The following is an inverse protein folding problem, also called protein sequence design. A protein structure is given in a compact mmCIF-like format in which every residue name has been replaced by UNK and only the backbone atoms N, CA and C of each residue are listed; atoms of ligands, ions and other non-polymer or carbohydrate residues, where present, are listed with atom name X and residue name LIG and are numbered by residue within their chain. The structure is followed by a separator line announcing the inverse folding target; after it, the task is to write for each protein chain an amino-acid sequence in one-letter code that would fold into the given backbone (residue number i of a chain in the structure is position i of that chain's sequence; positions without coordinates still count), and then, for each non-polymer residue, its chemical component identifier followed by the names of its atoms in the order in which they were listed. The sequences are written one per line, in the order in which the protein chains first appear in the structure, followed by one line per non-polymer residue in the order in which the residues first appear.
data_IF_456050577517
#
_entry.id   IF_456050577517
#
_cell.length_a   1.000
_cell.length_b   1.000
_cell.length_c   1.000
_cell.angle_alpha   90.00
_cell.angle_beta   90.00
_cell.angle_gamma   90.00
#
_symmetry.space_group_name_H-M   'P 1'
#
loop_
_entity.id
_entity.type
_entity.pdbx_description
1 polymer ?
#
# COMPACT_ATOMS: atom_id res chain seq x y z
N UNK A 1 -23.89 -1.82 17.64
CA UNK A 1 -22.64 -2.03 18.73
C UNK A 1 -22.74 -3.08 18.62
N UNK A 2 -20.99 -3.58 18.00
CA UNK A 2 -20.60 -4.68 17.33
C UNK A 2 -20.86 -5.78 18.58
N UNK A 3 -20.81 -7.13 18.55
CA UNK A 3 -20.78 -8.30 19.89
C UNK A 3 -19.65 -7.81 20.29
N UNK A 4 -19.66 -8.50 21.92
CA UNK A 4 -18.40 -8.44 22.64
C UNK A 4 -17.53 -9.34 22.40
N UNK A 5 -17.75 -10.55 21.37
CA UNK A 5 -16.93 -10.94 20.74
C UNK A 5 -16.99 -10.61 19.14
N UNK A 6 -16.22 -10.17 18.39
CA UNK A 6 -16.60 -10.25 17.15
C UNK A 6 -15.06 -9.97 16.52
N UNK A 7 -15.45 -10.58 15.67
CA UNK A 7 -14.26 -11.01 14.15
C UNK A 7 -14.57 -10.07 12.67
N UNK A 8 -13.76 -9.73 12.17
CA UNK A 8 -13.41 -9.30 10.71
C UNK A 8 -15.20 -9.86 9.72
N UNK A 9 -14.93 -10.99 9.93
CA UNK A 9 -16.35 -11.70 8.85
C UNK A 9 -17.61 -11.55 9.49
N UNK A 10 -17.46 -11.01 10.68
CA UNK A 10 -19.03 -10.40 11.20
C UNK A 10 -19.08 -8.85 10.70
N UNK A 11 -18.39 -8.35 10.60
CA UNK A 11 -18.79 -6.86 10.06
C UNK A 11 -17.79 -6.42 8.75
N UNK A 12 -17.55 -7.04 8.38
CA UNK A 12 -17.45 -7.14 6.62
C UNK A 12 -18.62 -7.17 5.97
N UNK A 13 -19.29 -6.23 4.99
CA UNK A 13 -20.38 -6.47 4.25
C UNK A 13 -19.62 -6.31 2.76
N UNK A 14 -20.62 -6.94 2.32
CA UNK A 14 -20.38 -6.94 0.57
C UNK A 14 -20.51 -5.43 0.23
N UNK A 15 -19.62 -5.18 -0.89
CA UNK A 15 -20.16 -3.46 -1.64
C UNK A 15 -20.30 -4.22 -3.07
N UNK A 16 -21.49 -3.77 -3.55
CA UNK A 16 -21.88 -3.67 -5.06
C UNK A 16 -21.75 -2.55 -5.62
N UNK A 17 -20.50 -2.31 -6.19
CA UNK A 17 -20.19 -0.96 -7.01
C UNK A 17 -21.00 -0.56 -8.35
N UNK A 18 -21.54 -1.25 -8.49
CA UNK A 18 -22.57 -1.19 -10.16
C UNK A 18 -23.90 -0.51 -8.76
N UNK A 19 -24.14 -0.35 -8.23
CA UNK A 19 -25.33 -0.05 -7.07
C UNK A 19 -25.00 1.29 -6.51
N UNK A 20 -25.99 1.89 -5.91
CA UNK A 20 -25.58 3.26 -5.13
C UNK A 20 -25.12 2.98 -3.98
N UNK A 21 -23.73 3.49 -3.94
CA UNK A 21 -22.43 3.14 -2.83
C UNK A 21 -23.61 3.70 -1.16
N UNK A 22 -23.65 3.20 -0.52
CA UNK A 22 -24.03 3.77 1.30
C UNK A 22 -23.11 4.99 1.61
N UNK A 23 -23.55 5.84 1.76
CA UNK A 23 -22.79 7.06 2.78
C UNK A 23 -22.94 7.20 4.38
N UNK A 24 -21.70 6.38 4.51
CA UNK A 24 -21.26 6.19 6.38
C UNK A 24 -20.36 7.59 6.93
N UNK A 25 -21.45 8.85 6.88
CA UNK A 25 -20.79 9.88 7.73
C UNK A 25 -20.64 9.32 9.40
N UNK A 26 -19.44 9.77 9.73
CA UNK A 26 -18.61 9.90 11.14
C UNK A 26 -18.47 8.80 11.62
N UNK A 27 -18.05 7.52 10.45
CA UNK A 27 -17.18 6.49 11.08
C UNK A 27 -16.07 6.66 10.23
N UNK A 28 -15.01 5.56 10.42
CA UNK A 28 -14.22 5.16 9.80
C UNK A 28 -14.79 4.53 8.83
N UNK A 29 -14.40 4.39 7.10
CA UNK A 29 -14.86 3.19 5.98
C UNK A 29 -13.69 2.97 5.30
N UNK A 30 -13.54 1.61 4.99
CA UNK A 30 -12.87 0.64 4.57
C UNK A 30 -13.77 0.30 3.31
N UNK A 31 -12.96 0.22 2.46
CA UNK A 31 -13.09 -1.20 1.11
C UNK A 31 -12.03 -1.52 1.24
N UNK A 32 -11.87 -3.19 1.65
CA UNK A 32 -11.10 -4.22 1.25
C UNK A 32 -11.37 -4.37 -0.73
N UNK A 33 -10.00 -4.18 -1.47
CA UNK A 33 -10.83 -4.22 -2.82
C UNK A 33 -9.07 -5.03 -3.78
N UNK A 34 -9.34 -6.23 -3.97
CA UNK A 34 -8.61 -7.00 -4.57
C UNK A 34 -8.20 -6.63 -6.05
N UNK A 35 -6.62 -6.68 -5.97
CA UNK A 35 -6.01 -6.98 -7.53
C UNK A 35 -5.58 -8.12 -7.83
N UNK A 36 -6.68 -9.20 -8.37
CA UNK A 36 -6.19 -10.18 -8.65
C UNK A 36 -5.25 -10.67 -9.73
N UNK A 37 -3.61 -9.63 -9.50
CA UNK A 37 -2.99 -10.15 -11.34
C UNK A 37 -1.45 -10.09 -11.00
N UNK A 38 -0.99 -10.91 -11.48
CA UNK A 38 0.83 -11.24 -11.32
C UNK A 38 1.35 -11.36 -12.54
N UNK A 39 0.58 -10.06 -13.56
CA UNK A 39 1.19 -10.31 -15.09
C UNK A 39 2.55 -9.69 -14.96
N UNK A 40 2.72 -8.35 -14.04
CA UNK A 40 3.49 -7.74 -13.57
C UNK A 40 4.97 -8.37 -13.23
N UNK A 41 4.49 -9.08 -12.32
CA UNK A 41 5.72 -10.13 -11.56
C UNK A 41 6.32 -10.96 -12.78
N UNK A 42 5.65 -11.62 -13.51
CA UNK A 42 5.70 -12.09 -15.01
C UNK A 42 6.84 -11.57 -15.95
N UNK A 43 6.27 -10.13 -16.20
CA UNK A 43 7.14 -9.61 -16.96
C UNK A 43 8.35 -8.80 -16.49
N UNK A 44 8.69 -9.13 -14.84
CA UNK A 44 9.70 -8.35 -14.43
C UNK A 44 10.26 -9.86 -14.24
N UNK A 45 10.11 -11.45 -14.61
CA UNK A 45 10.91 -12.40 -14.45
C UNK A 45 10.74 -12.74 -13.07
N UNK A 46 10.28 -12.72 -12.47
CA UNK A 46 9.62 -13.15 -11.02
C UNK A 46 8.48 -14.47 -11.04
N UNK A 47 8.67 -14.76 -9.47
CA UNK A 47 7.52 -16.29 -9.45
C UNK A 47 6.35 -15.93 -9.59
N UNK A 48 5.41 -16.32 -10.68
CA UNK A 48 3.87 -15.84 -10.38
C UNK A 48 2.76 -16.90 -9.16
N UNK A 49 2.05 -16.42 -8.95
CA UNK A 49 1.07 -16.98 -7.94
C UNK A 49 0.74 -15.91 -7.02
N UNK A 50 0.68 -14.53 -7.60
CA UNK A 50 0.65 -13.45 -6.55
C UNK A 50 -0.95 -13.01 -6.79
N UNK A 51 -1.25 -13.37 -8.18
CA UNK A 51 -3.06 -13.21 -8.07
C UNK A 51 -3.59 -13.63 -7.32
N UNK A 52 -3.62 -14.97 -6.51
CA UNK A 52 -3.75 -15.49 -5.34
C UNK A 52 -3.81 -14.76 -4.29
N UNK A 53 -3.17 -13.93 -3.92
CA UNK A 53 -2.90 -13.31 -2.89
C UNK A 53 -4.24 -12.21 -2.35
N UNK A 54 -5.13 -11.45 -3.01
CA UNK A 54 -6.09 -10.53 -2.51
C UNK A 54 -7.13 -12.03 -1.50
N UNK A 55 -7.56 -12.70 -2.57
CA UNK A 55 -8.67 -13.97 -1.23
C UNK A 55 -7.95 -14.57 -0.29
N UNK A 56 -6.48 -14.82 -0.42
CA UNK A 56 -5.75 -15.88 0.66
C UNK A 56 -5.78 -14.48 1.71
N UNK A 57 -5.50 -13.59 1.79
CA UNK A 57 -5.69 -11.99 2.62
C UNK A 57 -6.70 -12.19 3.52
N UNK A 58 -7.74 -11.45 2.40
CA UNK A 58 -9.29 -11.64 2.75
C UNK A 58 -9.55 -12.94 3.91
N UNK A 59 -9.48 -14.14 3.46
CA UNK A 59 -9.96 -14.99 4.22
C UNK A 59 -9.18 -15.04 5.58
N UNK A 60 -7.49 -15.04 5.77
CA UNK A 60 -6.87 -14.98 6.63
C UNK A 60 -7.14 -13.77 7.74
N UNK A 61 -7.14 -12.65 7.58
CA UNK A 61 -8.13 -11.51 8.13
C UNK A 61 -9.19 -11.67 8.43
N UNK A 62 -10.43 -12.81 7.83
CA UNK A 62 -11.50 -12.66 8.27
C UNK A 62 -11.72 -13.00 9.68
N UNK A 63 -10.55 -14.10 10.45
CA UNK A 63 -10.10 -14.76 11.69
C UNK A 63 -10.09 -13.85 12.71
N UNK A 64 -9.24 -12.77 12.60
CA UNK A 64 -8.48 -12.22 12.96
C UNK A 64 -9.65 -11.20 14.02
N UNK A 65 -9.64 -11.08 15.47
CA UNK A 65 -10.54 -10.31 15.99
C UNK A 65 -10.85 -8.81 16.07
N UNK A 66 -11.81 -8.14 16.02
CA UNK A 66 -11.74 -6.78 15.66
C UNK A 66 -12.35 -6.34 17.24
N UNK A 67 -11.34 -4.89 17.50
CA UNK A 67 -11.80 -4.16 18.63
C UNK A 67 -11.80 -2.19 18.73
N UNK A 68 -11.64 -2.35 17.25
CA UNK A 68 -12.01 -1.34 16.86
C UNK A 68 -13.62 -0.93 16.86
N UNK A 69 -14.39 0.16 17.46
CA UNK A 69 -15.88 0.42 16.98
C UNK A 69 -15.74 1.33 16.42
N UNK A 70 -16.74 1.91 15.86
CA UNK A 70 -17.79 2.79 15.04
C UNK A 70 -17.12 3.23 13.54
N UNK A 71 -16.35 1.46 13.09
CA UNK A 71 -15.92 1.38 11.88
C UNK A 71 -16.86 0.47 10.92
N UNK A 72 -17.10 1.08 9.52
CA UNK A 72 -17.84 0.19 8.20
C UNK A 72 -16.13 -0.43 7.48
N UNK A 73 -16.68 -1.63 7.47
CA UNK A 73 -15.50 -2.50 6.36
C UNK A 73 -16.50 -3.06 5.60
N UNK A 74 -16.12 -3.06 3.90
CA UNK A 74 -16.23 -3.46 2.91
C UNK A 74 -15.88 -4.27 2.18
N UNK A 75 -15.89 -5.19 1.63
CA UNK A 75 -15.64 -6.37 0.62
C UNK A 75 -15.81 -5.82 -0.99
N UNK A 76 -15.15 -4.92 -1.58
CA UNK A 76 -15.59 -4.37 -2.89
C UNK A 76 -15.25 -5.55 -4.10
N UNK A 77 -14.72 -6.78 -3.99
CA UNK A 77 -14.59 -8.16 -4.75
C UNK A 77 -13.40 -7.79 -5.03
N UNK A 78 -12.54 -8.09 -6.71
CA UNK A 78 -11.39 -7.96 -6.73
C UNK A 78 -11.37 -7.79 -8.93
N UNK A 79 -10.45 -7.20 -8.86
CA UNK A 79 -10.41 -6.86 -10.35
C UNK A 79 -9.23 -8.48 -10.61
N UNK A 80 -9.49 -8.53 -12.12
CA UNK A 80 -8.44 -9.76 -12.52
C UNK A 80 -8.05 -9.52 -14.28
N UNK A 81 -7.08 -10.00 -14.21
CA UNK A 81 -6.04 -9.63 -15.34
C UNK A 81 -5.55 -11.01 -15.88
N UNK A 82 -6.74 -11.62 -16.73
CA UNK A 82 -6.99 -13.34 -17.05
C UNK A 82 -6.62 -13.21 -18.60
N UNK A 83 -6.53 -12.01 -19.66
CA UNK A 83 -5.71 -11.85 -20.58
C UNK A 83 -4.42 -11.25 -21.00
N UNK A 84 -3.90 -11.00 -19.76
CA UNK A 84 -2.42 -10.77 -19.93
C UNK A 84 -2.15 -8.97 -20.12
N UNK A 85 -3.18 -8.08 -20.27
CA UNK A 85 -3.80 -6.91 -20.66
C UNK A 85 -3.62 -5.75 -19.11
N UNK A 86 -2.51 -5.55 -18.43
CA UNK A 86 -1.78 -5.20 -16.96
C UNK A 86 -2.50 -4.05 -17.21
N UNK A 87 -2.43 -3.11 -18.26
CA UNK A 87 -2.75 -1.48 -18.51
C UNK A 87 -3.94 -1.40 -18.45
N UNK A 88 -4.85 -2.37 -18.81
CA UNK A 88 -6.55 -1.70 -18.61
C UNK A 88 -6.65 -2.26 -17.11
N UNK A 89 -5.96 -3.88 -16.98
CA UNK A 89 -6.42 -3.56 -15.47
C UNK A 89 -5.79 -2.41 -14.64
N UNK A 90 -5.08 -2.42 -14.74
CA UNK A 90 -4.94 -0.79 -13.67
C UNK A 90 -4.99 0.31 -13.51
N UNK A 91 -5.74 0.31 -14.84
CA UNK A 91 -6.91 2.08 -15.33
C UNK A 91 -8.23 1.45 -14.82
N UNK A 92 -8.52 0.24 -14.49
CA UNK A 92 -10.05 -0.30 -14.04
C UNK A 92 -9.50 -0.52 -12.44
N UNK A 93 -8.43 -0.70 -11.76
CA UNK A 93 -7.97 -0.29 -10.76
C UNK A 93 -7.73 1.37 -10.27
N UNK A 94 -7.67 2.12 -10.84
CA UNK A 94 -7.71 3.56 -10.81
C UNK A 94 -8.85 3.98 -10.73
N UNK A 95 -9.97 3.79 -11.40
CA UNK A 95 -11.05 3.89 -11.65
C UNK A 95 -12.38 3.77 -9.94
N UNK A 96 -11.47 2.11 -9.60
CA UNK A 96 -12.30 1.89 -8.47
C UNK A 96 -12.02 2.44 -7.44
N UNK A 97 -10.69 2.84 -7.38
CA UNK A 97 -9.99 3.43 -5.74
C UNK A 97 -10.58 4.84 -6.10
N UNK A 98 -10.64 5.66 -7.27
CA UNK A 98 -11.14 6.78 -7.56
C UNK A 98 -12.77 7.11 -6.76
N UNK A 99 -13.51 5.95 -7.25
CA UNK A 99 -14.92 5.77 -6.68
C UNK A 99 -14.81 5.52 -5.69
N UNK A 100 -13.86 4.80 -4.95
CA UNK A 100 -14.43 4.70 -3.12
C UNK A 100 -14.03 6.19 -2.60
N UNK A 101 -12.53 6.73 -2.91
CA UNK A 101 -12.51 7.62 -2.77
C UNK A 101 -13.27 9.04 -3.05
N UNK A 102 -14.25 9.19 -3.53
CA UNK A 102 -15.04 10.49 -3.71
C UNK A 102 -16.08 10.09 -3.07
N UNK A 103 -16.03 8.56 -2.60
CA UNK A 103 -17.21 8.27 -1.61
C UNK A 103 -16.81 8.07 -0.17
N UNK A 104 -15.95 9.08 0.35
CA UNK A 104 -14.83 8.95 1.45
C UNK A 104 -14.92 7.42 2.54
N UNK A 105 -14.79 6.26 1.01
CA UNK A 105 -14.17 5.51 1.30
C UNK A 105 -12.62 5.00 1.20
N UNK A 106 -12.39 4.80 2.81
CA UNK A 106 -10.54 4.79 2.49
C UNK A 106 -10.11 2.99 1.12
N UNK A 107 -9.50 3.05 0.30
CA UNK A 107 -9.71 2.06 0.00
C UNK A 107 -8.12 1.05 1.07
N UNK A 108 -8.66 -0.03 1.04
CA UNK A 108 -7.41 -1.12 0.99
C UNK A 108 -7.00 -2.47 0.03
N UNK A 109 -6.16 -1.70 -1.14
CA UNK A 109 -5.64 -2.80 -2.12
C UNK A 109 -5.20 -3.60 -1.85
N UNK A 110 -5.67 -4.85 -1.93
CA UNK A 110 -5.02 -6.00 -1.77
C UNK A 110 -5.05 -7.07 -2.82
N UNK A 111 -3.03 -6.57 -2.96
CA UNK A 111 -2.51 -6.96 -4.31
C UNK A 111 -2.42 -8.56 -4.53
N UNK A 112 -1.74 -8.75 -5.78
CA UNK A 112 -0.96 -9.73 -6.47
C UNK A 112 0.30 -8.88 -6.54
N UNK A 113 0.84 -8.09 -7.47
CA UNK A 113 2.30 -7.86 -7.63
C UNK A 113 2.41 -6.79 -7.35
N UNK A 114 3.51 -5.88 -7.11
CA UNK A 114 3.86 -4.87 -6.73
C UNK A 114 3.09 -3.44 -8.26
N UNK A 115 3.16 -3.68 -9.58
CA UNK A 115 2.32 -3.34 -10.27
C UNK A 115 1.15 -2.47 -9.64
N UNK A 116 0.06 -3.14 -8.83
CA UNK A 116 -1.15 -2.33 -8.86
C UNK A 116 -0.86 -0.85 -8.35
N UNK A 117 0.69 -0.35 -7.57
CA UNK A 117 0.84 0.66 -6.93
C UNK A 117 0.69 1.94 -8.42
N UNK A 118 1.21 1.65 -9.23
CA UNK A 118 0.48 1.83 -10.84
C UNK A 118 -0.84 2.66 -10.75
N UNK A 119 -1.84 1.58 -10.96
CA UNK A 119 -3.16 1.69 -10.77
C UNK A 119 -3.89 2.05 -10.03
N UNK A 120 -3.52 1.94 -8.70
CA UNK A 120 -3.65 2.49 -7.64
C UNK A 120 -3.77 3.89 -7.43
N UNK A 121 -2.31 4.41 -7.69
CA UNK A 121 -2.27 5.85 -7.89
C UNK A 121 -2.81 6.78 -8.92
N UNK A 122 -3.02 6.00 -9.95
CA UNK A 122 -4.26 7.15 -11.25
C UNK A 122 -5.21 6.92 -10.75
N UNK A 123 -5.88 6.58 -9.60
CA UNK A 123 -7.17 6.57 -9.09
C UNK A 123 -6.93 7.93 -8.01
N UNK A 124 -5.88 7.57 -7.31
CA UNK A 124 -5.47 8.87 -6.43
C UNK A 124 -5.41 10.24 -6.78
N UNK A 125 -4.55 10.07 -8.22
CA UNK A 125 -4.09 11.17 -9.08
C UNK A 125 -5.40 11.99 -9.57
N UNK A 126 -6.51 11.04 -9.79
CA UNK A 126 -7.86 11.54 -10.86
C UNK A 126 -8.62 12.26 -8.98
N UNK A 127 -8.53 11.84 -8.36
CA UNK A 127 -9.54 11.98 -7.05
C UNK A 127 -8.93 13.67 -6.31
N UNK A 128 -7.76 13.56 -6.21
CA UNK A 128 -6.69 14.81 -5.86
C UNK A 128 -5.70 15.33 -6.60
N UNK A 129 -6.31 15.82 -7.59
CA UNK A 129 -5.14 16.41 -8.63
C UNK A 129 -4.49 17.54 -8.13
N UNK A 130 -4.56 17.79 -6.74
CA UNK A 130 -3.78 19.53 -6.83
C UNK A 130 -2.79 19.10 -5.29
N UNK A 131 -4.13 18.27 -4.41
CA UNK A 131 -2.95 17.90 -3.11
C UNK A 131 -1.62 17.52 -3.24
N UNK A 132 -0.75 17.75 -2.31
CA UNK A 132 0.71 17.51 -2.05
C UNK A 132 0.45 16.18 -1.65
N UNK A 133 0.64 14.93 -2.54
CA UNK A 133 1.01 13.37 -1.95
C UNK A 133 2.31 13.29 -2.24
N UNK A 134 2.30 12.84 -0.17
CA UNK A 134 3.55 11.47 0.19
C UNK A 134 2.93 10.16 0.08
N UNK A 135 4.01 9.36 -0.94
CA UNK A 135 3.83 8.15 -0.71
C UNK A 135 4.77 7.42 -0.41
N UNK A 136 4.19 6.47 0.84
CA UNK A 136 5.25 5.76 1.41
C UNK A 136 5.15 4.77 0.87
N UNK A 137 6.36 3.81 0.43
CA UNK A 137 6.49 2.51 0.28
C UNK A 137 7.78 1.65 1.40
N UNK A 138 6.92 0.90 1.93
CA UNK A 138 7.62 -0.14 2.84
C UNK A 138 7.80 -1.51 1.72
N UNK A 139 9.70 -1.76 1.64
CA UNK A 139 9.92 -2.32 -0.07
C UNK A 139 11.03 -2.30 0.19
N UNK A 140 12.12 -3.87 0.48
CA UNK A 140 13.07 -4.30 -0.11
C UNK A 140 13.87 -3.53 -1.61
N UNK A 141 13.00 -3.29 -2.29
CA UNK A 141 13.63 -2.63 -3.72
C UNK A 141 12.80 -1.24 -3.85
N UNK A 142 13.49 -0.41 -4.94
CA UNK A 142 12.99 0.79 -5.22
C UNK A 142 11.64 1.16 -5.98
N UNK A 143 11.39 -0.23 -6.46
CA UNK A 143 10.39 -0.31 -8.21
C UNK A 143 10.58 1.12 -8.63
N UNK A 144 11.67 1.21 -9.35
CA UNK A 144 11.69 2.59 -10.03
C UNK A 144 12.80 1.87 -11.09
N UNK A 145 12.25 0.19 -11.76
CA UNK A 145 13.01 0.28 -12.85
C UNK A 145 12.57 0.78 -14.15
N UNK A 146 13.69 1.35 -15.22
CA UNK A 146 12.86 1.35 -16.26
C UNK A 146 12.07 0.57 -17.17
N UNK A 147 10.79 0.79 -17.57
CA UNK A 147 10.06 0.27 -18.38
C UNK A 147 10.67 -0.45 -19.58
N UNK A 148 10.22 -1.35 -20.12
CA UNK A 148 10.18 -1.87 -21.14
C UNK A 148 10.71 -1.32 -22.78
N UNK A 149 11.31 -1.84 -23.66
CA UNK A 149 11.56 -1.39 -24.37
C UNK A 149 9.97 -0.41 -25.44
N UNK A 150 8.62 -1.13 -24.98
CA UNK A 150 7.65 -1.14 -25.77
C UNK A 150 6.47 -0.20 -25.02
N UNK A 151 7.28 0.50 -23.63
CA UNK A 151 6.80 1.48 -22.35
C UNK A 151 6.12 0.18 -21.84
N UNK A 152 5.85 -1.13 -21.97
CA UNK A 152 5.03 -1.65 -20.79
C UNK A 152 5.53 -1.80 -19.19
N UNK A 153 4.82 -1.67 -18.54
CA UNK A 153 5.52 -1.76 -16.93
C UNK A 153 5.21 -3.11 -16.52
N UNK A 154 5.82 -3.45 -15.39
CA UNK A 154 5.75 -4.35 -14.31
C UNK A 154 5.81 -4.56 -13.21
N UNK A 155 6.49 -5.29 -12.38
CA UNK A 155 6.26 -4.97 -10.97
C UNK A 155 7.11 -4.52 -10.44
N UNK A 156 8.35 -4.10 -11.00
CA UNK A 156 9.39 -3.25 -10.37
C UNK A 156 9.70 -1.81 -11.23
N UNK A 157 8.43 -1.42 -12.00
CA UNK A 157 8.35 0.04 -12.55
C UNK A 157 7.35 0.98 -12.12
N UNK A 158 6.49 0.60 -10.68
CA UNK A 158 5.29 1.63 -10.74
C UNK A 158 5.77 2.93 -10.26
N UNK A 159 6.40 2.65 -9.29
CA UNK A 159 6.92 4.09 -8.96
C UNK A 159 7.80 4.65 -9.54
N UNK A 160 8.83 4.54 -10.86
CA UNK A 160 8.89 5.39 -12.00
C UNK A 160 7.69 6.50 -12.71
N UNK A 161 7.14 5.23 -12.51
CA UNK A 161 5.75 5.32 -13.27
C UNK A 161 5.03 6.59 -13.06
N UNK A 162 4.97 6.51 -12.15
CA UNK A 162 4.42 7.68 -11.00
C UNK A 162 5.14 9.07 -10.77
N UNK A 163 6.56 8.62 -10.66
CA UNK A 163 7.38 9.54 -11.06
C UNK A 163 7.36 10.37 -12.33
N UNK A 164 7.53 9.91 -13.49
CA UNK A 164 7.24 10.49 -14.58
C UNK A 164 5.99 11.37 -14.55
N UNK A 165 4.79 10.39 -14.54
CA UNK A 165 3.84 11.44 -14.30
C UNK A 165 3.52 12.77 -13.53
N UNK A 166 4.25 12.03 -12.67
CA UNK A 166 4.58 13.85 -11.50
C UNK A 166 5.09 14.72 -12.63
N UNK A 167 6.15 14.32 -12.83
CA UNK A 167 7.05 15.01 -14.06
C UNK A 167 6.33 15.39 -15.10
N UNK A 168 5.34 14.98 -15.79
CA UNK A 168 4.60 15.39 -17.17
C UNK A 168 3.66 16.47 -16.69
N UNK A 169 3.02 16.08 -15.22
CA UNK A 169 2.05 17.29 -14.52
C UNK A 169 2.46 18.40 -13.94
N UNK A 170 4.07 18.19 -13.84
CA UNK A 170 4.29 19.45 -13.00
C UNK A 170 4.52 19.12 -11.47
N UNK A 171 3.56 18.25 -11.11
CA UNK A 171 3.26 17.95 -10.01
C UNK A 171 4.69 17.65 -8.94
N UNK A 172 4.64 18.27 -7.63
CA UNK A 172 5.52 17.75 -6.24
C UNK A 172 5.70 16.10 -6.15
N UNK A 173 6.45 15.24 -6.34
CA UNK A 173 5.96 13.76 -5.86
C UNK A 173 7.22 13.98 -4.50
N UNK A 174 6.79 13.19 -3.38
CA UNK A 174 7.70 12.72 -2.19
C UNK A 174 7.32 11.38 -2.32
N UNK A 175 8.55 10.91 -2.70
CA UNK A 175 8.30 9.30 -2.84
C UNK A 175 9.08 9.14 -1.54
N UNK A 176 9.06 8.29 -0.99
CA UNK A 176 9.53 8.07 0.17
C UNK A 176 9.73 6.33 0.51
N UNK A 177 10.38 5.74 0.70
CA UNK A 177 10.76 4.23 0.28
C UNK A 177 12.06 3.85 1.93
N UNK A 178 10.87 2.93 2.14
CA UNK A 178 11.65 2.35 3.34
C UNK A 178 12.27 1.24 3.67
N UNK A 179 13.26 0.24 3.82
CA UNK A 179 13.71 -0.75 4.36
C UNK A 179 14.20 -1.11 2.87
N UNK A 180 15.01 -0.45 2.54
CA UNK A 180 15.80 -0.58 0.92
C UNK A 180 17.16 -1.38 1.31
N UNK A 181 17.25 -2.50 0.83
CA UNK A 181 18.39 -3.37 0.61
C UNK A 181 19.26 -3.45 -0.23
N UNK A 182 20.68 -3.01 -0.22
CA UNK A 182 21.27 -2.67 -0.72
C UNK A 182 21.75 -4.00 -1.81
N UNK A 183 21.54 -5.30 -1.59
CA UNK A 183 21.75 -6.29 -2.68
C UNK A 183 20.47 -6.57 -3.04
N UNK A 184 19.02 -5.70 -3.19
CA UNK A 184 17.96 -5.89 -3.97
C UNK A 184 18.18 -5.14 -5.26
N UNK A 185 18.99 -3.83 -5.42
CA UNK A 185 19.04 -2.72 -6.07
C UNK A 185 20.38 -2.39 -6.77
N UNK A 186 20.11 -2.36 -7.71
CA UNK A 186 21.68 -1.92 -8.46
C UNK A 186 21.83 -0.69 -9.00
N UNK A 187 23.22 -0.33 -8.93
CA UNK A 187 23.53 1.38 -8.81
C UNK A 187 22.68 2.13 -9.99
N UNK A 188 22.13 1.79 -10.58
CA UNK A 188 20.76 2.19 -11.89
C UNK A 188 20.23 2.67 -10.94
N UNK A 189 19.54 1.92 -10.08
CA UNK A 189 18.02 2.21 -9.17
C UNK A 189 18.71 3.15 -8.33
N UNK A 190 19.92 3.24 -7.57
CA UNK A 190 20.18 4.28 -6.55
C UNK A 190 20.30 5.67 -7.65
N UNK A 191 21.05 5.66 -8.68
CA UNK A 191 21.08 6.32 -9.20
C UNK A 191 19.80 7.51 -9.89
N UNK A 192 18.60 6.53 -10.15
CA UNK A 192 17.27 6.78 -10.36
C UNK A 192 16.29 7.21 -9.19
N UNK A 193 16.53 6.39 -7.95
CA UNK A 193 16.17 7.00 -7.17
C UNK A 193 16.97 8.39 -6.76
N UNK A 194 18.07 8.74 -6.44
CA UNK A 194 18.58 10.52 -6.57
C UNK A 194 18.18 10.91 -7.55
N UNK A 195 18.17 10.86 -8.70
CA UNK A 195 17.62 11.57 -9.66
C UNK A 195 16.17 12.43 -9.63
N UNK A 196 15.41 11.59 -9.08
CA UNK A 196 13.97 11.44 -8.78
C UNK A 196 13.68 12.04 -7.32
N UNK A 197 15.00 12.46 -6.38
CA UNK A 197 14.85 12.81 -5.09
C UNK A 197 13.95 11.89 -4.21
N UNK A 198 14.23 10.46 -4.30
CA UNK A 198 13.18 9.89 -3.38
C UNK A 198 14.08 10.11 -2.20
N UNK A 199 13.46 10.08 -0.99
CA UNK A 199 13.99 10.00 0.53
C UNK A 199 14.00 7.79 0.49
N UNK A 200 15.33 8.04 1.50
CA UNK A 200 15.23 6.71 1.86
C UNK A 200 15.75 6.54 3.36
N UNK A 201 14.84 5.32 4.29
CA UNK A 201 15.74 4.59 5.20
C UNK A 201 15.83 2.91 4.50
N UNK A 202 17.62 2.58 4.77
CA UNK A 202 17.78 1.58 4.71
C UNK A 202 17.49 0.42 5.49
N UNK A 203 17.16 -0.82 5.11
CA UNK A 203 17.20 -1.65 6.15
C UNK A 203 18.08 -2.10 7.11
N UNK A 204 19.23 -1.48 7.14
CA UNK A 204 20.54 -1.09 7.76
C UNK A 204 20.21 -0.22 9.22
N UNK A 205 19.81 0.59 8.47
CA UNK A 205 19.05 1.85 10.05
C UNK A 205 18.04 0.87 10.91
N UNK A 206 17.30 0.51 10.44
CA UNK A 206 16.20 -0.41 10.92
C UNK A 206 17.06 -1.74 12.16
N UNK A 207 17.89 -2.01 11.40
CA UNK A 207 18.60 -3.31 12.17
C UNK A 207 19.72 -2.44 13.34
N UNK A 208 19.93 -1.98 12.70
CA UNK A 208 20.87 -0.91 13.94
C UNK A 208 20.28 -0.55 15.07
N UNK A 209 19.06 -0.19 14.65
CA UNK A 209 18.04 0.38 16.11
C UNK A 209 18.02 1.65 15.72
N UNK A 210 18.28 2.23 14.85
CA UNK A 210 17.66 3.82 14.66
C UNK A 210 16.45 4.11 14.51
N UNK A 211 15.52 3.68 16.06
CA UNK A 211 14.45 4.02 15.63
C UNK A 211 13.92 5.43 15.41
N UNK A 212 14.36 6.52 16.18
CA UNK A 212 14.11 7.67 16.36
C UNK A 212 14.99 8.59 14.90
N UNK A 213 15.43 7.78 13.83
CA UNK A 213 15.61 8.55 12.53
C UNK A 213 14.31 7.64 11.86
N UNK A 214 14.21 6.71 12.03
CA UNK A 214 12.53 6.46 11.07
C UNK A 214 11.27 6.97 11.40
N UNK A 215 11.05 6.93 12.87
CA UNK A 215 10.07 8.35 13.69
C UNK A 215 10.14 9.70 12.99
N UNK A 216 11.09 10.41 13.00
CA UNK A 216 11.65 11.37 12.62
C UNK A 216 11.20 11.63 11.39
N UNK A 217 11.84 10.53 10.08
CA UNK A 217 11.24 10.27 8.97
C UNK A 217 9.87 10.40 8.57
N UNK A 218 9.52 9.86 9.28
CA UNK A 218 7.58 9.56 9.21
C UNK A 218 7.10 10.86 9.40
N UNK A 219 7.80 11.84 10.43
CA UNK A 219 7.22 13.11 10.99
C UNK A 219 7.42 13.84 10.07
N UNK A 220 8.50 14.06 9.67
CA UNK A 220 8.62 14.57 8.37
C UNK A 220 7.49 14.65 7.07
N UNK A 221 7.55 13.14 6.53
CA UNK A 221 6.24 12.96 5.41
C UNK A 221 5.21 13.27 6.13
N UNK A 222 4.66 13.18 7.12
CA UNK A 222 3.26 13.89 7.66
C UNK A 222 3.37 15.23 7.46
N UNK A 223 4.44 15.91 8.00
CA UNK A 223 4.44 17.46 8.22
C UNK A 223 4.28 18.12 6.30
N UNK A 224 4.79 17.67 6.10
CA UNK A 224 5.50 18.29 4.34
C UNK A 224 3.97 17.90 3.85
N UNK A 225 3.35 16.84 3.86
CA UNK A 225 2.52 16.42 2.49
C UNK A 225 0.54 16.40 3.61
N UNK A 226 -0.15 17.03 2.19
CA UNK A 226 -1.51 17.10 1.95
C UNK A 226 -2.25 15.76 2.15
N UNK A 227 -1.51 14.73 1.97
CA UNK A 227 -2.75 13.43 1.73
C UNK A 227 -1.15 12.27 1.60
N UNK A 228 -1.85 11.19 2.05
CA UNK A 228 -0.61 10.50 2.37
C UNK A 228 -1.17 8.90 1.42
N UNK A 229 -0.26 8.07 0.38
CA UNK A 229 -0.97 7.02 0.25
C UNK A 229 0.32 5.79 0.61
N UNK A 230 0.07 4.93 1.55
CA UNK A 230 1.13 3.87 2.26
C UNK A 230 1.08 2.51 1.24
N UNK A 231 1.95 2.10 0.45
CA UNK A 231 2.42 1.10 0.03
C UNK A 231 2.77 -0.03 0.89
N UNK A 232 2.75 -0.90 1.34
CA UNK A 232 3.71 -2.37 1.93
C UNK A 232 3.97 -3.68 1.21
N UNK A 233 4.73 -3.58 0.52
CA UNK A 233 5.45 -4.74 -0.37
C UNK A 233 5.75 -5.68 1.23
N UNK A 234 5.40 -6.77 0.68
CA UNK A 234 5.23 -8.06 2.12
C UNK A 234 7.03 -8.87 2.03
N UNK A 235 7.63 -8.42 0.26
CA UNK A 235 9.26 -8.74 0.18
C UNK A 235 10.03 -7.93 1.32
N UNK A 236 9.69 -6.94 1.78
CA UNK A 236 10.63 -6.07 2.44
C UNK A 236 11.15 -6.82 4.05
N UNK A 237 10.29 -7.79 4.58
CA UNK A 237 10.44 -8.78 5.60
C UNK A 237 11.20 -9.72 5.13
N UNK A 238 11.65 -10.65 6.34
CA UNK A 238 13.05 -11.37 6.49
C UNK A 238 12.09 -12.35 5.67
N UNK A 239 12.64 -13.42 4.57
CA UNK A 239 11.87 -14.84 4.60
C UNK A 239 11.66 -15.86 5.57
N UNK A 240 12.19 -15.88 6.52
CA UNK A 240 11.89 -16.27 7.89
C UNK A 240 10.35 -16.08 8.35
N UNK A 241 9.80 -15.04 7.83
CA UNK A 241 8.79 -14.26 7.97
C UNK A 241 7.77 -14.54 7.18
N UNK A 242 8.40 -13.65 5.76
CA UNK A 242 7.87 -13.44 4.28
C UNK A 242 8.20 -14.36 3.69
N UNK A 243 8.16 -16.13 3.56
CA UNK A 243 8.08 -16.73 2.37
C UNK A 243 7.57 -16.98 1.44
N UNK A 244 6.40 -16.50 1.46
CA UNK A 244 5.52 -16.72 0.25
C UNK A 244 5.54 -15.23 -0.82
N UNK A 245 6.38 -14.67 -1.11
CA UNK A 245 6.32 -13.92 -1.86
C UNK A 245 7.23 -14.33 -3.32
N UNK A 246 7.39 -13.24 -4.64
CA UNK A 246 8.00 -13.59 -5.07
C UNK A 246 9.21 -13.79 -5.57
N UNK A 247 10.13 -12.47 -4.51
CA UNK A 247 11.47 -12.30 -4.42
C UNK A 247 11.56 -12.07 -2.36
N UNK A 248 12.32 -13.33 -2.24
CA UNK A 248 12.55 -13.83 -0.94
C UNK A 248 13.69 -12.89 -0.09
N UNK A 249 13.42 -12.52 0.73
CA UNK A 249 14.65 -11.53 1.31
C UNK A 249 15.34 -12.04 2.63
N UNK A 250 16.23 -12.97 2.25
CA UNK A 250 17.19 -13.50 3.23
C UNK A 250 17.24 -12.80 4.74
N UNK A 251 17.61 -11.40 4.30
CA UNK A 251 18.07 -10.49 5.46
C UNK A 251 16.98 -9.27 5.55
N UNK A 252 15.84 -9.35 5.24
CA UNK A 252 15.10 -8.51 5.33
C UNK A 252 14.41 -8.09 6.66
N UNK A 253 13.39 -7.20 6.99
CA UNK A 253 13.32 -7.11 8.34
C UNK A 253 11.83 -7.64 9.11
N UNK A 254 12.39 -7.84 9.91
CA UNK A 254 11.32 -8.33 11.31
C UNK A 254 10.07 -7.58 11.28
N UNK A 255 8.75 -7.96 11.61
CA UNK A 255 7.74 -6.91 11.06
C UNK A 255 7.31 -6.11 12.57
N UNK A 256 8.01 -6.42 13.80
CA UNK A 256 8.01 -5.31 15.05
C UNK A 256 8.92 -4.13 14.59
N UNK A 257 10.30 -4.28 13.48
CA UNK A 257 10.22 -2.95 13.13
C UNK A 257 9.86 -1.79 12.14
N UNK A 258 8.45 -2.62 11.49
CA UNK A 258 7.71 -1.47 11.06
C UNK A 258 6.54 -0.93 11.27
N UNK A 259 5.69 -1.94 12.01
CA UNK A 259 4.49 -1.89 12.74
C UNK A 259 4.60 -0.45 13.59
N UNK A 260 5.78 -0.31 14.02
CA UNK A 260 5.82 1.29 14.59
C UNK A 260 5.33 2.76 13.76
N UNK A 261 5.72 2.64 12.77
CA UNK A 261 5.85 3.24 11.92
C UNK A 261 4.79 3.09 10.51
N UNK A 262 4.18 2.20 10.51
CA UNK A 262 3.08 2.00 10.17
C UNK A 262 1.67 2.35 10.99
N UNK A 263 1.91 2.83 12.36
CA UNK A 263 0.73 3.10 13.49
C UNK A 263 0.48 4.61 13.69
N UNK A 264 2.19 4.91 13.41
CA UNK A 264 2.43 6.44 13.64
C UNK A 264 1.69 6.78 12.10
N UNK A 265 1.73 6.15 10.80
CA UNK A 265 1.43 7.02 9.37
C UNK A 265 0.01 6.91 9.68
N UNK A 266 -0.80 5.66 9.99
CA UNK A 266 -2.37 5.52 10.36
C UNK A 266 -2.54 6.71 11.46
N UNK A 267 -2.23 6.60 12.14
CA UNK A 267 -2.71 7.69 13.12
C UNK A 267 -2.58 9.19 13.04
N UNK A 268 -2.01 9.47 11.62
CA UNK A 268 -1.42 11.24 11.24
C UNK A 268 -2.87 11.63 10.95
N UNK A 269 -4.09 10.73 10.36
CA UNK A 269 -5.20 11.46 9.78
C UNK A 269 -5.06 11.91 8.48
N UNK A 270 -3.81 11.63 7.98
CA UNK A 270 -3.69 12.32 6.61
C UNK A 270 -3.57 11.37 5.20
N UNK A 271 -3.69 9.56 5.68
CA UNK A 271 -3.41 8.67 5.07
C UNK A 271 -4.51 8.49 4.25
N UNK A 272 -4.45 8.57 2.79
CA UNK A 272 -6.19 8.13 2.15
C UNK A 272 -6.48 6.76 1.68
N UNK A 273 -5.01 6.37 1.35
CA UNK A 273 -5.45 4.85 0.97
C UNK A 273 -3.97 3.85 1.37
N UNK A 274 -4.31 2.70 1.73
CA UNK A 274 -3.34 1.50 1.68
C UNK A 274 -3.31 0.67 0.40
N UNK A 275 -2.26 -0.13 0.50
CA UNK A 275 -2.45 -1.33 -0.18
C UNK A 275 -1.13 -2.02 0.05
N UNK A 276 -1.39 -3.73 0.12
CA UNK A 276 -0.70 -4.58 -0.08
C UNK A 276 0.09 -5.51 -1.04
N UNK A 277 1.06 -5.78 -1.29
CA UNK A 277 1.55 -6.02 -2.65
C UNK A 277 2.50 -7.44 -2.16
N UNK A 278 2.60 -8.40 -3.29
CA UNK A 278 3.44 -9.84 -3.09
C UNK A 278 3.13 -11.06 -2.39
N UNK A 279 2.23 -11.07 -1.87
CA UNK A 279 1.96 -12.08 -1.33
C UNK A 279 1.70 -13.23 -2.12
N UNK A 280 2.45 -14.51 -2.53
CA UNK A 280 2.47 -15.42 -3.34
C UNK A 280 2.18 -16.47 -2.66
N UNK A 281 0.41 -16.77 -2.54
CA UNK A 281 -0.15 -17.83 -1.96
C UNK A 281 0.92 -19.69 -1.74
N UNK A 282 1.08 -19.88 -3.25
CA UNK A 282 2.23 -20.90 -3.60
C UNK A 282 3.38 -21.08 -2.75
N UNK A 283 3.70 -20.36 -2.90
CA UNK A 283 5.17 -20.30 -1.66
C UNK A 283 4.98 -19.34 -0.74
N UNK A 284 4.12 -19.97 0.17
CA UNK A 284 4.01 -19.19 1.65
C UNK A 284 3.46 -20.95 2.36
N UNK A 285 4.56 -20.47 3.60
CA UNK A 285 4.31 -22.08 4.49
C UNK A 285 3.41 -21.84 5.34
N UNK A 286 2.59 -22.49 5.59
CA UNK A 286 1.53 -22.01 6.70
C UNK A 286 0.62 -20.55 7.09
N UNK A 287 0.93 -20.43 5.83
CA UNK A 287 -0.44 -18.81 5.67
C UNK A 287 0.69 -17.42 6.35
N UNK A 288 1.96 -18.05 6.69
CA UNK A 288 2.67 -17.01 7.61
C UNK A 288 3.16 -15.27 6.88
N UNK A 289 3.09 -15.52 5.64
CA UNK A 289 2.85 -14.02 5.07
C UNK A 289 1.64 -13.62 5.12
N UNK A 290 0.82 -14.50 4.78
CA UNK A 290 -0.37 -14.34 4.69
C UNK A 290 -1.10 -13.68 6.21
N UNK A 291 -0.94 -14.58 6.95
CA UNK A 291 -0.97 -13.81 8.53
C UNK A 291 -0.04 -12.54 8.64
N UNK A 292 0.88 -12.01 8.40
CA UNK A 292 1.35 -11.40 8.12
C UNK A 292 0.85 -9.68 7.91
N UNK A 293 0.36 -10.19 6.41
CA UNK A 293 -0.34 -9.15 5.95
C UNK A 293 -1.93 -8.86 6.59
N UNK A 294 -2.25 -9.57 7.06
CA UNK A 294 -3.62 -9.63 7.53
C UNK A 294 -3.43 -8.80 9.38
N UNK A 295 -2.38 -8.64 9.82
CA UNK A 295 -1.77 -8.42 11.04
C UNK A 295 -1.30 -6.95 10.40
N UNK A 296 -0.84 -6.99 9.57
CA UNK A 296 -0.87 -5.23 8.92
C UNK A 296 -1.93 -4.60 8.89
N UNK A 297 -2.75 -5.31 8.16
CA UNK A 297 -4.56 -4.53 8.04
C UNK A 297 -5.00 -4.90 9.13
N UNK A 298 -5.09 -5.40 10.02
CA UNK A 298 -5.73 -4.84 11.58
C UNK A 298 -4.80 -3.33 11.90
N UNK A 299 -3.46 -3.46 11.89
CA UNK A 299 -2.54 -2.53 12.77
C UNK A 299 -3.57 -1.00 11.78
N UNK A 300 -3.42 -1.12 10.34
CA UNK A 300 -4.06 -0.47 9.80
C UNK A 300 -5.50 0.44 10.15
N UNK A 301 -6.96 -0.45 10.53
CA UNK A 301 -8.06 0.48 10.53
C UNK A 301 -7.50 0.26 12.18
N UNK A 302 -6.80 -0.76 13.39
CA UNK A 302 -7.16 -0.26 14.22
C UNK A 302 -6.81 1.17 15.02
N UNK A 303 -5.75 1.56 13.99
CA UNK A 303 -4.95 2.84 14.36
C UNK A 303 -5.16 4.56 13.31
N UNK A 304 -6.26 4.25 12.16
CA UNK A 304 -6.56 5.13 10.88
C UNK A 304 -6.90 5.86 11.86
N UNK A 305 -6.59 7.18 11.66
CA UNK A 305 -7.52 8.41 11.90
C UNK A 305 -8.33 8.57 10.79
N UNK A 306 -9.26 8.87 10.35
CA UNK A 306 -10.05 9.17 9.55
C UNK A 306 -9.42 10.50 8.51
N UNK A 307 -9.18 10.75 7.71
CA UNK A 307 -8.72 11.74 6.84
C UNK A 307 -10.39 12.67 6.79
N UNK A 308 -10.00 14.05 7.11
CA UNK A 308 -11.17 15.14 6.99
C UNK A 308 -10.50 15.90 6.26
N UNK A 309 -11.29 16.64 5.35
CA UNK A 309 -10.86 17.55 4.13
C UNK A 309 -11.52 19.06 5.22
N UNK A 310 -10.42 19.69 5.39
CA UNK A 310 -10.66 20.76 6.03
C UNK A 310 -9.74 21.91 7.40
N UNK A 311 -8.66 20.52 7.46
CA UNK A 311 -8.07 20.84 8.86
C UNK A 311 -6.08 21.56 8.31
N UNK A 312 -6.50 21.95 7.04
CA UNK A 312 -5.28 22.87 6.49
C UNK A 312 -5.31 24.25 6.76
N UNK A 313 -6.23 25.13 7.96
CA UNK A 313 -5.95 26.51 8.58
C UNK A 313 -5.11 25.72 9.97
N UNK A 314 -4.01 26.03 9.62
CA UNK A 314 -2.61 26.25 10.69
C UNK A 314 -3.09 26.55 11.38
N UNK A 315 -3.32 26.45 12.62
CA UNK A 315 -3.32 26.67 14.31
C UNK A 315 -1.41 26.75 14.74
N UNK A 316 -1.27 27.23 13.93
CA UNK A 316 -0.04 28.17 14.41
C UNK A 316 -0.46 28.84 15.71
N UNK A 317 -0.76 28.96 17.22
CA UNK A 317 -1.42 29.90 17.53
C UNK A 317 0.23 29.35 18.34
N UNK A 318 0.86 30.51 18.45
CA UNK A 318 2.39 31.68 19.17
C UNK A 318 1.35 31.03 20.50
N UNK A 319 1.99 30.53 21.53
CA UNK A 319 2.48 31.29 22.86
C UNK A 319 3.59 30.21 23.37
#
# INVERSE_FOLDING_TARGET
DSPEASCFFQVIQLLDLQKKIPKDTGKSCFALLGFACDEGIKRNSGRTGAAEGPNRIKKTLARLPIQKHNIVCYDAGNITCDDGDLEHAQVALGELVHLLLAHDITPIVLGGGHELAWGHYQGIAEQYPTERLGIVNFDAHFDMRPLSPNALGNSGTPFLQIAQAHESTKRHLDYNCIGIQHAGNTRQLFDTAKRYHANIILADDLHMGFMDKCVNFVDRIVDQNQIIYLSLCLDVFATAHAPGVSAPQVMGLNPWQIVPLVRQLASSGKIISYDLAELSPPFDIDDRTAKIAANFIYEIIHHHQPFIIGNYNGNHSSS
#
